data_IF_391097514504
#
_entry.id   IF_391097514504
#
_cell.length_a   1.000
_cell.length_b   1.000
_cell.length_c   1.000
_cell.angle_alpha   90.00
_cell.angle_beta   90.00
_cell.angle_gamma   90.00
#
_symmetry.space_group_name_H-M   'P 1'
#
loop_
_entity.id
_entity.type
_entity.pdbx_description
1 polymer ?
#
# COMPACT_ATOMS: atom_id res chain seq x y z
N UNK A 1 23.81 -1.51 -9.78
CA UNK A 1 22.89 -1.24 -9.09
C UNK A 1 22.07 -1.85 -8.76
N UNK A 2 21.98 -1.72 -7.31
CA UNK A 2 20.95 -2.50 -7.06
C UNK A 2 19.54 -1.51 -7.18
N UNK A 3 18.70 -3.08 -7.15
CA UNK A 3 16.81 -2.48 -7.26
C UNK A 3 16.23 -2.01 -5.81
N UNK A 4 16.10 -0.77 -6.12
CA UNK A 4 15.69 0.04 -4.99
C UNK A 4 14.09 -0.71 -4.44
N UNK A 5 13.96 -1.46 -3.53
CA UNK A 5 12.61 -2.36 -3.40
C UNK A 5 11.43 -1.19 -3.37
N UNK A 6 10.46 -0.88 -4.52
CA UNK A 6 9.46 -0.25 -4.86
C UNK A 6 8.30 -0.76 -3.35
N UNK A 7 7.63 0.28 -2.74
CA UNK A 7 6.81 -0.13 -1.67
C UNK A 7 5.34 1.03 -2.54
N UNK A 8 4.06 0.03 -2.81
CA UNK A 8 3.08 0.65 -2.23
C UNK A 8 2.04 0.84 -1.07
N UNK A 9 1.52 1.75 -1.14
CA UNK A 9 0.37 2.56 0.46
C UNK A 9 -0.86 2.21 -0.50
N UNK A 10 -1.84 1.63 -0.36
CA UNK A 10 -2.98 1.77 -0.49
C UNK A 10 -3.87 1.71 0.31
N UNK A 11 -4.71 3.29 0.20
CA UNK A 11 -5.60 3.98 1.19
C UNK A 11 -7.22 3.66 0.74
N UNK A 12 -8.33 2.67 1.36
CA UNK A 12 -9.13 2.67 0.86
C UNK A 12 -10.66 3.60 2.00
N UNK A 13 -10.86 4.66 0.95
CA UNK A 13 -11.82 5.52 1.35
C UNK A 13 -13.30 5.49 1.29
N UNK A 14 -14.18 6.03 2.34
CA UNK A 14 -15.52 6.22 1.56
C UNK A 14 -16.00 7.93 1.94
N UNK A 15 -16.55 8.63 1.30
CA UNK A 15 -17.53 10.12 1.02
C UNK A 15 -18.43 9.76 1.98
N UNK A 16 -18.99 10.38 3.10
CA UNK A 16 -20.00 10.24 3.84
C UNK A 16 -20.23 12.00 4.38
N UNK A 17 -21.22 12.74 4.19
CA UNK A 17 -21.87 13.97 4.51
C UNK A 17 -20.80 15.04 4.14
N UNK A 18 -20.10 15.22 3.26
CA UNK A 18 -18.50 16.46 3.10
C UNK A 18 -17.96 15.81 4.05
N UNK A 19 -17.81 14.66 4.57
CA UNK A 19 -16.10 14.16 5.23
C UNK A 19 -15.80 12.64 4.58
N UNK A 20 -14.31 12.27 4.31
CA UNK A 20 -13.66 11.23 4.60
C UNK A 20 -13.50 10.52 5.45
N UNK A 21 -13.67 9.02 5.52
CA UNK A 21 -13.40 8.04 5.87
C UNK A 21 -12.70 7.43 5.39
N UNK A 22 -11.76 6.84 5.90
CA UNK A 22 -10.38 6.05 5.99
C UNK A 22 -10.73 4.74 6.06
N UNK A 23 -10.42 3.35 5.71
CA UNK A 23 -10.01 2.08 6.21
C UNK A 23 -8.38 2.19 6.78
N UNK A 24 -8.88 1.82 7.89
CA UNK A 24 -7.34 1.19 8.42
C UNK A 24 -7.35 -0.04 9.42
N UNK A 25 -6.31 -1.06 9.25
CA UNK A 25 -6.36 -2.35 9.89
C UNK A 25 -5.44 -2.45 10.79
N UNK A 26 -5.79 -3.53 11.83
CA UNK A 26 -4.83 -3.57 13.36
C UNK A 26 -4.59 -4.64 12.66
N UNK A 27 -3.30 -4.61 13.27
CA UNK A 27 -2.04 -6.18 12.74
C UNK A 27 -2.79 -7.14 14.08
N UNK A 28 -3.09 -8.20 13.46
CA UNK A 28 -2.69 -9.58 14.16
C UNK A 28 -1.80 -9.93 15.07
N UNK A 29 -0.18 -9.36 14.79
CA UNK A 29 0.96 -10.22 15.48
C UNK A 29 1.05 -8.59 15.93
N UNK A 30 0.89 -7.37 16.14
CA UNK A 30 1.27 -6.08 17.14
C UNK A 30 -0.28 -5.29 17.62
N UNK A 31 -1.03 -5.96 17.76
CA UNK A 31 -2.10 -4.92 18.28
C UNK A 31 -2.35 -3.50 18.62
N UNK A 32 -1.15 -2.72 18.78
CA UNK A 32 -1.07 -1.48 19.16
C UNK A 32 -0.77 -0.83 17.94
N UNK A 33 -0.51 -1.47 16.56
CA UNK A 33 -0.12 -1.12 15.26
C UNK A 33 -1.34 -1.27 14.47
N UNK A 34 -1.76 -0.27 13.68
CA UNK A 34 -2.43 0.46 12.83
C UNK A 34 -2.29 0.85 11.41
N UNK A 35 -2.51 0.08 10.43
CA UNK A 35 -1.73 0.69 8.92
C UNK A 35 -3.17 0.32 7.70
N UNK A 36 -2.90 1.18 6.68
CA UNK A 36 -3.04 0.75 5.71
C UNK A 36 -3.10 -0.56 4.92
N UNK A 37 -3.23 -0.98 3.63
CA UNK A 37 -2.25 -1.85 2.62
C UNK A 37 -1.15 -1.64 2.32
N UNK A 38 -0.17 -2.48 2.27
CA UNK A 38 1.20 -2.19 2.02
C UNK A 38 1.39 -3.51 1.28
N UNK A 39 2.51 -3.13 0.15
CA UNK A 39 2.88 -4.37 -0.67
C UNK A 39 3.98 -3.94 -1.04
N UNK A 40 5.13 -4.75 -1.05
CA UNK A 40 6.33 -4.23 -1.50
C UNK A 40 6.43 -4.88 -2.72
N UNK A 41 6.89 -4.26 -4.22
CA UNK A 41 7.21 -4.78 -5.58
C UNK A 41 8.42 -4.95 -5.85
N UNK A 42 8.34 -6.49 -6.76
CA UNK A 42 9.47 -6.44 -7.71
C UNK A 42 9.19 -5.52 -8.85
N UNK A 43 10.17 -4.94 -9.35
CA UNK A 43 10.06 -4.59 -10.30
C UNK A 43 11.26 -5.23 -11.22
N UNK A 44 10.02 -6.07 -12.35
CA UNK A 44 10.67 -7.04 -13.68
C UNK A 44 10.86 -5.47 -14.65
N UNK A 45 12.27 -5.32 -15.19
CA UNK A 45 12.63 -5.01 -16.40
C UNK A 45 11.55 -5.71 -17.71
N UNK A 46 10.58 -4.78 -17.65
CA UNK A 46 10.00 -5.34 -19.35
C UNK A 46 11.16 -4.98 -20.40
N UNK A 47 11.90 -5.67 -20.79
CA UNK A 47 12.20 -5.30 -22.56
C UNK A 47 11.28 -5.06 -23.13
N UNK A 48 11.03 -3.96 -23.51
CA UNK A 48 10.66 -3.75 -25.08
C UNK A 48 11.40 -4.26 -26.01
N UNK A 49 10.95 -5.40 -26.36
CA UNK A 49 11.60 -5.49 -27.60
C UNK A 49 10.82 -4.74 -29.01
N UNK A 50 11.84 -4.25 -29.79
CA UNK A 50 11.49 -4.02 -31.03
C UNK A 50 12.16 -2.96 -31.62
#
# INVERSE_FOLDING_TARGET
MARQPKQIHVFLYRQKQNKYEYAIFQRADMPFCWQGIFQAVQLEKQHQGG
#
